data_IF_410092541936
#
_entry.id   IF_410092541936
#
_cell.length_a   1.000
_cell.length_b   1.000
_cell.length_c   1.000
_cell.angle_alpha   90.00
_cell.angle_beta   90.00
_cell.angle_gamma   90.00
#
_symmetry.space_group_name_H-M   'P 1'
#
loop_
_entity.id
_entity.type
_entity.pdbx_description
1 polymer ?
#
# COMPACT_ATOMS: atom_id res chain seq x y z
N UNK A 1 -10.18 24.59 12.63
CA UNK A 1 -9.56 23.81 12.21
C UNK A 1 -9.16 23.41 12.07
N UNK A 2 -9.00 22.80 12.30
CA UNK A 2 -8.19 22.48 12.42
C UNK A 2 -7.85 22.45 11.67
N UNK A 3 -7.63 21.66 11.77
CA UNK A 3 -7.05 21.07 11.01
C UNK A 3 -6.86 20.95 10.63
N UNK A 4 -6.25 20.74 10.83
CA UNK A 4 -6.53 20.95 9.92
C UNK A 4 -5.51 19.95 9.75
N UNK A 5 -4.78 19.81 9.09
CA UNK A 5 -4.46 19.61 8.86
C UNK A 5 -3.70 18.99 9.83
N UNK A 6 -4.55 18.08 9.55
CA UNK A 6 -4.35 17.75 10.96
C UNK A 6 -3.43 16.58 10.90
N UNK A 7 -2.26 16.60 11.37
CA UNK A 7 -1.39 15.61 11.63
C UNK A 7 -1.71 14.50 12.95
N UNK A 8 -1.50 13.28 12.37
CA UNK A 8 -2.54 12.45 13.57
C UNK A 8 -1.33 11.73 13.75
N UNK A 9 -0.73 11.75 14.91
CA UNK A 9 0.57 11.10 14.94
C UNK A 9 0.17 9.85 15.80
N UNK A 10 0.66 8.79 15.76
CA UNK A 10 0.84 7.45 16.27
C UNK A 10 2.03 7.27 16.93
N UNK A 11 1.79 7.31 18.01
CA UNK A 11 3.41 6.65 19.07
C UNK A 11 3.30 5.20 19.15
N UNK A 12 2.24 4.94 19.24
CA UNK A 12 2.18 3.28 19.64
C UNK A 12 2.77 2.54 18.10
N UNK A 13 3.21 3.12 16.70
CA UNK A 13 2.87 2.62 15.69
C UNK A 13 2.21 1.45 15.09
N UNK A 14 1.29 1.51 15.51
CA UNK A 14 -0.45 0.19 15.56
C UNK A 14 -1.51 1.47 15.07
N UNK A 15 -1.82 1.43 13.98
CA UNK A 15 -2.79 2.29 13.69
C UNK A 15 -3.85 1.54 12.64
N UNK A 16 -5.17 1.46 12.64
CA UNK A 16 -5.96 0.66 11.82
C UNK A 16 -6.70 1.51 11.25
N UNK A 17 -6.63 2.09 10.00
CA UNK A 17 -7.24 2.85 9.24
C UNK A 17 -8.62 2.56 8.06
N UNK A 18 -9.59 2.23 8.63
CA UNK A 18 -10.41 1.56 7.42
C UNK A 18 -10.88 2.66 6.84
N UNK A 19 -10.47 2.45 5.68
CA UNK A 19 -10.55 3.71 4.12
C UNK A 19 -12.07 3.55 3.90
N UNK A 20 -12.95 2.98 4.50
CA UNK A 20 -14.34 3.47 4.06
C UNK A 20 -15.29 3.87 4.44
N UNK A 21 -15.67 4.98 4.04
CA UNK A 21 -16.40 6.42 4.24
C UNK A 21 -17.10 6.55 2.86
N UNK A 22 -17.60 6.52 1.63
CA UNK A 22 -18.14 6.57 0.82
C UNK A 22 -17.90 5.65 -0.39
N UNK A 23 -18.84 5.73 -1.16
CA UNK A 23 -18.56 5.43 -2.49
C UNK A 23 -17.50 4.84 -3.06
N UNK A 24 -16.57 6.28 -2.86
CA UNK A 24 -15.33 6.04 -3.93
C UNK A 24 -14.15 5.39 -3.11
N UNK A 25 -14.53 5.02 -1.87
CA UNK A 25 -13.63 4.27 -0.34
C UNK A 25 -13.82 2.90 -0.53
N UNK A 26 -14.44 2.47 -1.77
CA UNK A 26 -15.19 0.87 -2.29
C UNK A 26 -13.83 0.58 -2.32
N UNK A 27 -13.19 1.22 -3.24
CA UNK A 27 -12.00 0.46 -4.19
C UNK A 27 -10.87 -0.18 -3.33
N UNK A 28 -10.83 0.32 -1.94
CA UNK A 28 -9.66 0.58 -0.81
C UNK A 28 -10.29 -0.13 0.12
N UNK A 29 -11.44 -0.99 0.21
CA UNK A 29 -12.07 -1.71 0.97
C UNK A 29 -11.36 -2.93 1.23
N UNK A 30 -11.51 -3.19 2.66
CA UNK A 30 -10.58 -4.49 3.08
C UNK A 30 -8.80 -3.86 3.31
N UNK A 31 -8.57 -2.66 3.57
CA UNK A 31 -7.14 -2.25 3.69
C UNK A 31 -6.95 -1.81 5.22
N UNK A 32 -5.93 -2.41 5.76
CA UNK A 32 -5.40 -2.12 7.16
C UNK A 32 -3.81 -1.61 6.85
N UNK A 33 -3.48 -0.66 7.09
CA UNK A 33 -2.41 0.07 7.17
C UNK A 33 -2.01 0.80 8.79
N UNK A 34 -0.74 0.09 9.29
CA UNK A 34 0.01 0.37 10.28
C UNK A 34 1.20 1.21 9.95
N UNK A 35 1.52 2.23 10.93
CA UNK A 35 2.67 2.80 10.71
C UNK A 35 2.89 3.88 11.87
N UNK A 36 4.35 4.09 12.01
CA UNK A 36 4.28 5.13 13.28
C UNK A 36 3.64 6.54 13.82
N UNK A 37 3.87 6.83 11.89
CA UNK A 37 2.92 8.42 12.15
C UNK A 37 1.96 8.47 10.70
N UNK A 38 0.97 8.97 10.95
CA UNK A 38 0.32 9.26 9.54
C UNK A 38 -0.33 10.90 9.54
N UNK A 39 0.00 11.22 7.91
CA UNK A 39 -0.53 12.46 8.07
C UNK A 39 -1.55 12.43 6.68
N UNK A 40 -2.39 13.33 6.81
CA UNK A 40 -3.95 13.31 6.29
C UNK A 40 -3.75 15.01 5.81
N UNK A 41 -3.81 14.63 4.38
CA UNK A 41 -4.20 15.89 3.60
C UNK A 41 -5.16 16.52 2.84
N UNK A 42 -6.08 16.75 3.51
CA UNK A 42 -7.52 17.01 3.35
C UNK A 42 -8.06 17.53 1.84
N UNK A 43 -6.83 18.69 1.56
CA UNK A 43 -7.40 19.50 -0.02
C UNK A 43 -6.78 18.44 -0.87
N UNK A 44 -5.79 17.45 -0.74
CA UNK A 44 -5.53 16.97 -1.53
C UNK A 44 -6.05 15.30 -1.84
N UNK A 45 -6.80 15.00 -0.35
CA UNK A 45 -7.48 14.11 -0.28
C UNK A 45 -6.67 12.74 -0.31
N UNK A 46 -5.29 12.76 0.53
CA UNK A 46 -4.03 12.20 0.53
C UNK A 46 -3.53 11.40 2.16
N UNK A 47 -3.62 10.45 2.15
CA UNK A 47 -2.82 10.09 3.77
C UNK A 47 -0.88 9.56 3.13
N UNK A 48 -0.54 10.45 3.84
CA UNK A 48 0.85 9.72 3.51
C UNK A 48 1.13 8.86 5.30
N UNK A 49 2.03 7.30 5.00
CA UNK A 49 2.14 6.97 6.39
C UNK A 49 3.88 6.55 6.54
N UNK A 50 4.52 7.04 7.51
CA UNK A 50 6.01 7.41 7.74
C UNK A 50 6.20 6.04 8.67
N UNK A 51 7.09 5.14 8.25
CA UNK A 51 8.09 4.03 9.10
C UNK A 51 7.07 3.11 9.68
N UNK A 52 8.23 1.96 9.91
CA UNK A 52 7.81 0.79 10.26
C UNK A 52 5.95 0.39 9.54
N UNK A 53 6.19 0.81 8.53
CA UNK A 53 5.00 0.44 7.78
C UNK A 53 4.32 -0.91 7.77
N UNK A 54 3.53 -1.85 7.63
CA UNK A 54 2.83 -2.55 7.26
C UNK A 54 1.11 -2.48 6.96
N UNK A 55 1.02 -3.18 5.80
CA UNK A 55 -0.07 -3.24 5.11
C UNK A 55 -0.84 -4.57 5.09
N UNK A 56 -1.85 -5.16 4.88
CA UNK A 56 -2.79 -6.07 4.84
C UNK A 56 -3.98 -5.56 4.06
N UNK A 57 -4.00 -6.28 2.55
CA UNK A 57 -4.27 -6.11 1.83
C UNK A 57 -5.27 -7.86 1.17
N UNK A 58 -6.71 -7.92 1.60
CA UNK A 58 -7.02 -9.06 1.20
C UNK A 58 -6.09 -10.34 2.17
N UNK A 59 -5.40 -10.77 1.16
CA UNK A 59 -4.41 -12.20 1.51
C UNK A 59 -2.78 -11.52 2.15
N UNK A 60 -2.79 -10.68 0.87
CA UNK A 60 -1.28 -10.33 0.91
C UNK A 60 -0.83 -9.01 2.07
N UNK A 61 0.56 -9.31 2.35
CA UNK A 61 1.29 -8.62 3.43
C UNK A 61 1.97 -7.68 2.73
N UNK A 62 2.28 -6.41 3.19
CA UNK A 62 3.25 -5.29 2.30
C UNK A 62 4.02 -5.00 3.44
N UNK A 63 5.04 -4.99 3.56
CA UNK A 63 6.08 -4.02 3.88
C UNK A 63 6.90 -3.11 3.72
N UNK A 64 7.13 -2.12 4.22
CA UNK A 64 8.32 -1.26 3.48
C UNK A 64 8.10 0.04 4.61
N UNK A 65 8.61 1.46 4.01
CA UNK A 65 9.22 2.57 5.27
C UNK A 65 8.04 3.39 5.15
N UNK A 66 7.42 3.55 3.99
CA UNK A 66 6.93 5.04 3.83
C UNK A 66 5.46 4.37 2.73
N UNK A 67 4.23 4.96 3.29
CA UNK A 67 3.21 4.62 1.37
C UNK A 67 2.49 6.24 1.30
N UNK A 68 1.85 6.03 0.31
CA UNK A 68 1.06 7.10 0.31
C UNK A 68 -0.14 7.02 0.10
N UNK A 69 -1.52 7.07 0.13
CA UNK A 69 -3.30 6.51 -0.83
C UNK A 69 -3.33 7.72 -1.04
N UNK A 70 -3.65 7.99 -2.14
CA UNK A 70 -4.10 8.93 -3.27
C UNK A 70 -6.36 8.54 -3.33
N UNK A 71 -6.94 9.14 -3.04
CA UNK A 71 -8.02 8.74 -2.93
C UNK A 71 -8.50 9.37 -4.72
N UNK A 72 -7.59 10.62 -4.75
CA UNK A 72 -8.01 11.27 -6.27
C UNK A 72 -7.53 9.97 -7.31
N UNK A 73 -6.64 9.89 -7.65
CA UNK A 73 -5.57 8.87 -8.27
C UNK A 73 -5.72 7.22 -7.97
N UNK A 74 -6.16 6.84 -6.74
CA UNK A 74 -7.41 5.48 -6.71
C UNK A 74 -5.97 4.59 -6.85
N UNK A 75 -4.57 5.15 -5.93
CA UNK A 75 -4.00 4.10 -6.08
C UNK A 75 -2.84 4.34 -4.46
N UNK A 76 -2.10 3.04 -4.47
CA UNK A 76 -1.57 3.08 -3.27
C UNK A 76 0.10 3.29 -3.29
N UNK A 77 0.58 3.80 -2.88
CA UNK A 77 2.14 3.67 -3.26
C UNK A 77 2.98 3.50 -1.83
N UNK A 78 3.83 2.27 -2.02
CA UNK A 78 4.37 1.77 -0.97
C UNK A 78 5.85 1.95 -1.02
N UNK A 79 6.74 2.26 -0.41
CA UNK A 79 8.55 2.92 -0.62
C UNK A 79 9.06 1.98 0.05
N UNK A 80 9.84 1.69 0.01
CA UNK A 80 10.98 0.84 0.97
C UNK A 80 12.57 0.30 0.61
N UNK A 81 13.57 -0.26 0.98
CA UNK A 81 14.46 -0.57 0.55
C UNK A 81 14.98 -1.85 0.77
N UNK A 82 14.00 -2.83 0.31
CA UNK A 82 13.04 -2.55 -0.37
C UNK A 82 12.03 -2.78 0.45
N UNK A 83 10.90 -2.71 -0.06
CA UNK A 83 9.67 -2.73 0.32
C UNK A 83 9.30 -4.28 -0.29
N UNK A 84 8.39 -5.07 0.26
CA UNK A 84 8.32 -6.47 0.43
C UNK A 84 6.41 -6.68 0.27
N UNK A 85 6.25 -8.26 -0.45
CA UNK A 85 4.58 -8.40 -0.21
C UNK A 85 5.28 -9.69 -0.60
N UNK A 86 4.22 -10.33 0.10
CA UNK A 86 3.93 -11.95 0.39
C UNK A 86 2.13 -12.04 0.60
N UNK A 87 2.42 -13.35 0.59
CA UNK A 87 0.81 -14.04 0.17
C UNK A 87 1.37 -15.31 -0.09
N UNK A 88 -0.13 -16.38 0.04
CA UNK A 88 1.11 -17.79 -0.18
C UNK A 88 1.00 -18.29 -1.49
N UNK A 89 0.62 -17.00 -2.37
CA UNK A 89 1.26 -17.78 -3.61
C UNK A 89 2.16 -16.77 -4.06
N UNK A 90 2.72 -15.93 -3.61
CA UNK A 90 4.00 -14.81 -4.18
C UNK A 90 4.56 -14.07 -3.16
N UNK A 91 5.98 -13.82 -3.30
CA UNK A 91 6.87 -13.29 -2.53
C UNK A 91 7.81 -12.36 -3.37
N UNK A 92 7.61 -11.31 -2.78
CA UNK A 92 7.82 -10.30 -3.64
C UNK A 92 8.82 -9.32 -3.75
N UNK A 93 9.57 -8.07 -3.66
CA UNK A 93 9.66 -7.16 -3.64
C UNK A 93 10.82 -5.94 -4.39
N UNK A 94 10.21 -5.22 -3.96
CA UNK A 94 10.98 -3.61 -5.51
C UNK A 94 11.17 -2.33 -4.35
N UNK A 95 11.56 -1.14 -5.23
CA UNK A 95 11.53 -0.19 -4.27
C UNK A 95 10.48 0.54 -4.30
N UNK A 96 9.37 0.32 -5.08
CA UNK A 96 8.48 1.15 -4.92
C UNK A 96 7.22 -0.04 -5.19
N UNK A 97 6.45 0.03 -4.67
CA UNK A 97 5.23 -0.63 -5.17
C UNK A 97 4.18 0.37 -5.57
N UNK A 98 3.79 0.21 -6.89
CA UNK A 98 2.13 0.88 -6.82
C UNK A 98 0.61 -0.06 -6.99
N UNK A 99 -0.18 0.29 -6.49
CA UNK A 99 -0.69 -0.67 -6.28
C UNK A 99 -2.02 0.08 -6.70
N UNK A 100 -2.97 -0.37 -7.76
CA UNK A 100 -4.50 -0.29 -8.04
C UNK A 100 -5.19 -1.23 -7.66
N UNK A 101 -5.75 -0.69 -6.82
CA UNK A 101 -6.98 -1.74 -5.86
C UNK A 101 -7.68 -2.70 -6.76
N UNK A 102 -7.65 -3.67 -7.25
CA UNK A 102 -8.65 -4.45 -7.03
C UNK A 102 -8.45 -4.52 -8.77
N UNK A 103 -7.04 -4.35 -9.62
CA UNK A 103 -6.29 -4.30 -10.80
C UNK A 103 -5.10 -4.55 -11.30
N UNK A 104 -3.99 -4.12 -10.72
CA UNK A 104 -2.81 -4.45 -10.67
C UNK A 104 -2.17 -3.97 -9.21
N UNK A 105 -0.84 -4.21 -9.79
CA UNK A 105 0.26 -3.92 -8.63
C UNK A 105 1.50 -3.69 -9.68
N UNK A 106 2.21 -2.55 -9.67
CA UNK A 106 3.62 -2.53 -10.07
C UNK A 106 4.80 -2.34 -9.09
N UNK A 107 5.78 -3.58 -9.22
CA UNK A 107 6.73 -3.75 -8.98
C UNK A 107 7.27 -2.34 -9.55
N UNK A 108 8.44 -1.80 -9.09
CA UNK A 108 9.21 -1.16 -9.70
C UNK A 108 10.08 -0.93 -9.08
N UNK A 109 11.69 -0.76 -9.63
CA UNK A 109 12.70 -0.81 -9.32
C UNK A 109 13.72 -1.82 -8.82
N UNK A 110 14.35 -3.00 -9.54
CA UNK A 110 15.29 -4.14 -9.07
C UNK A 110 14.19 -5.02 -8.39
N UNK A 111 13.04 -5.29 -9.30
CA UNK A 111 11.63 -5.73 -9.03
C UNK A 111 11.83 -7.22 -9.02
N UNK A 112 11.92 -8.21 -8.14
CA UNK A 112 11.66 -9.85 -8.01
C UNK A 112 10.33 -9.76 -7.39
N UNK A 113 9.83 -11.33 -8.13
CA UNK A 113 8.96 -11.69 -7.84
C UNK A 113 9.07 -13.63 -7.94
N UNK A 114 8.76 -13.69 -6.75
CA UNK A 114 8.70 -15.25 -6.56
C UNK A 114 7.26 -15.89 -6.58
N UNK A 115 6.57 -16.95 -7.94
CA UNK A 115 5.57 -17.22 -7.77
C UNK A 115 5.50 -18.73 -8.13
N UNK A 116 4.69 -18.93 -7.51
CA UNK A 116 4.77 -20.77 -7.37
C UNK A 116 5.93 -21.30 -7.72
N UNK A 117 7.20 -21.26 -7.26
CA UNK A 117 8.34 -21.45 -8.12
C UNK A 117 9.14 -20.85 -8.79
N UNK A 118 8.32 -19.73 -9.72
CA UNK A 118 8.79 -18.95 -10.67
C UNK A 118 9.43 -17.73 -9.66
N UNK A 119 10.97 -17.53 -10.50
CA UNK A 119 11.56 -16.52 -9.98
C UNK A 119 11.72 -15.07 -11.29
N UNK A 120 11.38 -14.19 -11.66
CA UNK A 120 11.06 -13.26 -11.73
C UNK A 120 11.88 -12.04 -11.49
N UNK A 121 12.60 -11.43 -12.31
CA UNK A 121 13.51 -10.36 -12.14
C UNK A 121 13.57 -9.23 -13.39
N UNK A 122 13.05 -8.00 -12.60
CA UNK A 122 13.31 -7.10 -13.90
C UNK A 122 12.75 -5.66 -13.02
N UNK A 123 13.26 -4.46 -13.86
CA UNK A 123 12.86 -3.31 -13.36
C UNK A 123 11.47 -2.94 -13.33
N UNK A 124 10.55 -3.47 -13.65
CA UNK A 124 9.30 -3.32 -14.20
C UNK A 124 8.52 -4.46 -13.61
N UNK A 125 8.01 -5.17 -13.04
CA UNK A 125 7.09 -6.43 -13.10
C UNK A 125 5.53 -5.67 -12.61
N UNK A 126 4.83 -6.28 -13.94
CA UNK A 126 3.10 -5.92 -13.71
C UNK A 126 2.65 -6.87 -12.87
N UNK A 127 1.66 -6.99 -11.93
CA UNK A 127 0.66 -8.31 -11.66
C UNK A 127 -1.00 -7.55 -11.56
N UNK A 128 -1.30 -8.47 -12.09
CA UNK A 128 -2.53 -8.70 -12.33
C UNK A 128 -3.45 -8.93 -11.14
N UNK A 129 -4.17 -8.52 -10.35
CA UNK A 129 -4.66 -8.71 -9.05
C UNK A 129 -6.21 -8.84 -9.70
N UNK A 130 -6.94 -10.04 -9.80
CA UNK A 130 -7.86 -10.59 -10.48
C UNK A 130 -8.73 -10.57 -8.92
N UNK A 131 -10.13 -10.55 -9.24
CA UNK A 131 -10.70 -10.32 -7.71
C UNK A 131 -11.29 -11.59 -8.14
N UNK A 132 -11.74 -12.24 -8.29
CA UNK A 132 -12.33 -13.27 -7.99
C UNK A 132 -12.80 -13.86 -8.53
N UNK A 133 -12.82 -13.57 -8.75
CA UNK A 133 -13.00 -14.05 -8.53
C UNK A 133 -12.68 -14.08 -8.16
#
# INVERSE_FOLDING_TARGET
>A
MFERRKILQMLLGFFYLPVVVSEESAIFQNISIQSDQVTIDQDTRQLTFKNNLRIEIDSYIIKGSDARLSHKDKKLEVFGKPATIKSSTIDGEAEIFVIYPNKSMNLVGNAKLLNQGHSITSNLITYQITSNE
#
